data_IF_778031620225
#
_entry.id   IF_778031620225
#
_cell.length_a   1.000
_cell.length_b   1.000
_cell.length_c   1.000
_cell.angle_alpha   90.00
_cell.angle_beta   90.00
_cell.angle_gamma   90.00
#
_symmetry.space_group_name_H-M   'P 1'
#
loop_
_entity.id
_entity.type
_entity.pdbx_description
1 polymer ?
#
# COMPACT_ATOMS: atom_id res chain seq x y z
N UNK A 1 53.95 10.42 18.14
CA UNK A 1 52.44 9.59 18.34
C UNK A 1 52.86 8.29 18.16
N UNK A 2 52.54 7.80 19.17
CA UNK A 2 52.74 5.80 19.24
C UNK A 2 52.80 4.85 17.62
N UNK A 3 52.79 4.49 16.95
CA UNK A 3 52.63 3.55 15.79
C UNK A 3 51.10 2.76 16.19
N UNK A 4 50.79 2.59 17.66
CA UNK A 4 49.68 1.39 18.60
C UNK A 4 48.61 2.67 17.96
N UNK A 5 48.38 3.86 18.09
CA UNK A 5 47.97 5.01 17.96
C UNK A 5 47.81 5.04 16.44
N UNK A 6 48.42 5.37 15.79
CA UNK A 6 48.08 5.56 13.98
C UNK A 6 47.44 4.36 13.82
N UNK A 7 47.51 3.13 14.25
CA UNK A 7 46.84 1.96 13.43
C UNK A 7 45.14 1.96 14.37
N UNK A 8 45.35 2.46 15.09
CA UNK A 8 43.71 2.39 15.47
C UNK A 8 42.63 3.46 15.28
N UNK A 9 43.67 4.83 15.39
CA UNK A 9 42.91 5.75 14.34
C UNK A 9 42.26 5.82 12.78
N UNK A 10 43.56 4.77 12.11
CA UNK A 10 42.83 4.04 10.92
C UNK A 10 41.67 3.11 10.65
N UNK A 11 41.99 1.94 12.09
CA UNK A 11 40.78 1.16 12.16
C UNK A 11 38.99 2.39 12.28
N UNK A 12 39.15 3.52 13.13
CA UNK A 12 37.99 3.98 13.37
C UNK A 12 37.56 4.22 12.21
N UNK A 13 38.48 5.43 11.02
CA UNK A 13 37.49 5.94 9.64
C UNK A 13 37.13 5.03 8.89
N UNK A 14 37.35 3.45 8.54
CA UNK A 14 37.17 2.59 8.15
C UNK A 14 35.49 2.39 8.51
N UNK A 15 35.11 2.52 9.71
CA UNK A 15 34.06 1.61 10.37
C UNK A 15 32.53 3.17 9.80
N UNK A 16 33.13 4.19 10.15
CA UNK A 16 32.55 5.24 9.57
C UNK A 16 32.18 5.41 8.80
N UNK A 17 32.10 4.61 7.78
CA UNK A 17 31.95 4.70 6.26
C UNK A 17 30.54 3.49 5.80
N UNK A 18 30.25 2.73 6.47
CA UNK A 18 29.14 2.51 6.19
C UNK A 18 27.75 2.38 6.74
N UNK A 19 27.50 3.74 5.84
CA UNK A 19 26.15 4.42 5.96
C UNK A 19 25.42 3.38 4.53
N UNK A 20 24.45 2.51 5.97
CA UNK A 20 23.54 1.49 5.40
C UNK A 20 22.37 2.66 4.80
N UNK A 21 22.46 2.80 3.64
CA UNK A 21 21.06 3.78 3.20
C UNK A 21 20.03 2.94 3.32
N UNK A 22 18.99 3.62 3.84
CA UNK A 22 17.82 2.61 3.98
C UNK A 22 17.77 2.59 2.56
N UNK A 23 17.25 1.22 2.03
CA UNK A 23 16.69 0.74 0.82
C UNK A 23 15.15 1.38 0.75
N UNK A 24 14.85 2.33 0.14
CA UNK A 24 13.65 3.32 0.26
C UNK A 24 13.38 3.01 -1.14
N UNK A 25 11.78 3.16 -0.94
CA UNK A 25 11.04 3.05 -2.30
C UNK A 25 10.26 4.58 -2.23
N UNK A 26 10.18 5.44 -2.75
CA UNK A 26 9.49 6.98 -2.81
C UNK A 26 8.18 6.21 -3.21
N UNK A 27 6.77 6.79 -2.69
CA UNK A 27 6.01 6.22 -3.03
C UNK A 27 5.01 7.85 -3.58
N UNK A 28 4.23 7.60 -4.33
CA UNK A 28 3.41 9.10 -4.46
C UNK A 28 1.98 8.67 -5.07
N UNK A 29 0.74 9.30 -4.75
CA UNK A 29 -0.91 9.18 -5.34
C UNK A 29 -0.87 9.86 -6.32
N UNK A 30 -2.16 9.62 -7.11
CA UNK A 30 -2.77 10.65 -8.25
C UNK A 30 -3.95 9.65 -7.46
N UNK A 31 -5.18 10.26 -6.89
CA UNK A 31 -6.70 10.00 -7.00
C UNK A 31 -7.43 10.10 -8.20
N UNK A 32 -8.18 9.33 -8.84
CA UNK A 32 -9.04 9.58 -10.04
C UNK A 32 -9.26 10.00 -11.27
N UNK A 33 -9.40 10.85 -11.43
CA UNK A 33 -9.46 11.11 -13.41
C UNK A 33 -8.72 12.71 -13.18
N UNK A 34 -8.02 12.86 -13.79
CA UNK A 34 -8.46 14.78 -14.52
C UNK A 34 -9.62 15.30 -15.44
N UNK A 35 -10.28 14.24 -16.01
CA UNK A 35 -11.28 14.63 -16.29
C UNK A 35 -12.40 14.48 -16.08
N UNK A 36 -13.19 15.91 -15.65
CA UNK A 36 -14.62 15.66 -14.91
C UNK A 36 -15.28 14.81 -15.31
N UNK A 37 -15.81 14.78 -16.45
CA UNK A 37 -16.96 13.78 -16.68
C UNK A 37 -16.62 12.47 -16.56
N UNK A 38 -15.46 12.25 -16.62
CA UNK A 38 -15.31 11.14 -16.28
C UNK A 38 -15.23 10.37 -14.98
N UNK A 39 -14.79 11.86 -13.98
CA UNK A 39 -14.74 11.43 -12.03
C UNK A 39 -15.94 11.40 -11.97
N UNK A 40 -17.18 12.28 -12.55
CA UNK A 40 -18.68 11.94 -12.03
C UNK A 40 -18.99 10.69 -11.87
N UNK A 41 -19.03 10.02 -13.32
CA UNK A 41 -19.26 8.44 -13.44
C UNK A 41 -18.21 7.70 -12.41
N UNK A 42 -17.25 7.83 -12.70
CA UNK A 42 -16.31 7.08 -11.08
C UNK A 42 -16.72 7.05 -9.81
N UNK A 43 -17.05 8.38 -9.52
CA UNK A 43 -18.08 8.93 -8.03
C UNK A 43 -19.50 8.14 -8.00
N UNK A 44 -20.19 8.02 -9.11
CA UNK A 44 -21.52 7.82 -9.33
C UNK A 44 -21.47 6.26 -9.26
N UNK A 45 -20.90 5.79 -9.79
CA UNK A 45 -20.39 4.38 -9.66
C UNK A 45 -19.48 3.48 -8.48
N UNK A 46 -19.05 4.31 -7.56
CA UNK A 46 -18.71 4.22 -6.88
C UNK A 46 -17.48 3.18 -6.78
N UNK A 47 -16.46 3.62 -7.89
CA UNK A 47 -15.47 3.29 -8.28
C UNK A 47 -14.38 3.68 -7.17
N UNK A 48 -13.16 3.28 -6.97
CA UNK A 48 -12.15 4.05 -6.76
C UNK A 48 -10.87 3.79 -7.20
N UNK A 49 -10.52 4.66 -7.66
CA UNK A 49 -8.97 4.66 -8.55
C UNK A 49 -7.75 5.27 -8.44
N UNK A 50 -6.67 4.54 -8.00
CA UNK A 50 -5.59 5.24 -7.08
C UNK A 50 -4.57 4.57 -8.44
N UNK A 51 -3.83 5.77 -8.88
CA UNK A 51 -2.04 5.70 -9.12
C UNK A 51 -1.32 5.99 -8.22
N UNK A 52 -0.46 4.45 -8.16
CA UNK A 52 0.74 5.41 -7.25
C UNK A 52 2.03 4.82 -8.38
N UNK A 53 3.21 6.05 -8.06
CA UNK A 53 4.68 5.92 -8.49
C UNK A 53 5.24 5.27 -7.67
N UNK A 54 6.43 4.63 -7.89
CA UNK A 54 7.46 4.09 -6.99
C UNK A 54 8.51 4.98 -7.90
N UNK A 55 9.32 5.48 -6.94
CA UNK A 55 10.72 5.85 -7.36
C UNK A 55 11.85 5.40 -6.58
N UNK A 56 12.66 4.59 -7.10
CA UNK A 56 14.06 3.87 -6.35
C UNK A 56 15.53 3.56 -7.75
N UNK A 57 16.09 3.95 -7.17
CA UNK A 57 17.36 2.68 -7.72
C UNK A 57 17.23 1.69 -7.42
N UNK A 58 16.72 1.21 -6.03
CA UNK A 58 16.60 -0.84 -5.72
C UNK A 58 15.49 -1.17 -6.53
N UNK A 59 14.61 -0.65 -7.52
CA UNK A 59 13.27 -1.35 -8.20
C UNK A 59 14.14 -1.53 -9.47
N UNK A 60 15.41 -1.46 -9.71
CA UNK A 60 15.71 -2.01 -11.29
C UNK A 60 15.91 -3.28 -10.82
N UNK A 61 15.47 -4.36 -11.40
CA UNK A 61 15.39 -5.99 -11.37
C UNK A 61 14.97 -6.61 -10.38
N UNK A 62 13.87 -6.16 -9.97
CA UNK A 62 13.01 -6.49 -8.88
C UNK A 62 11.81 -6.71 -9.60
N UNK A 63 11.09 -7.89 -8.67
CA UNK A 63 9.23 -7.55 -9.14
C UNK A 63 8.37 -7.38 -8.45
N UNK A 64 6.93 -6.94 -8.72
CA UNK A 64 6.02 -6.34 -7.88
C UNK A 64 5.49 -7.73 -7.41
N UNK A 65 4.96 -7.69 -6.08
CA UNK A 65 4.23 -8.30 -5.76
C UNK A 65 3.03 -7.79 -4.83
N UNK A 66 1.57 -7.59 -5.46
CA UNK A 66 0.51 -7.11 -4.71
C UNK A 66 -0.05 -8.33 -4.13
N UNK A 67 -0.69 -7.89 -2.75
CA UNK A 67 -1.48 -9.02 -2.18
C UNK A 67 -2.82 -8.25 -1.25
N UNK A 68 -3.75 -8.88 -0.60
CA UNK A 68 -4.26 -8.24 0.17
C UNK A 68 -4.71 -8.88 1.37
N UNK A 69 -5.15 -8.51 2.59
CA UNK A 69 -4.95 -9.36 3.52
C UNK A 69 -6.52 -9.05 4.17
N UNK A 70 -7.31 -10.20 4.71
CA UNK A 70 -8.51 -9.76 5.04
C UNK A 70 -8.49 -9.85 6.89
N UNK A 71 -9.09 -9.33 7.88
CA UNK A 71 -9.18 -9.37 8.61
C UNK A 71 -10.72 -9.10 9.45
N UNK A 72 -11.27 -9.70 10.33
CA UNK A 72 -12.42 -9.58 11.15
C UNK A 72 -12.43 -9.37 12.47
N UNK A 73 -12.88 -8.69 13.18
CA UNK A 73 -12.94 -7.96 14.70
C UNK A 73 -11.83 -7.83 14.51
N UNK A 74 -10.59 -7.35 14.47
CA UNK A 74 -9.17 -6.88 14.44
C UNK A 74 -8.75 -8.28 14.46
N UNK A 75 -8.79 -9.40 13.58
CA UNK A 75 -7.93 -10.65 13.69
C UNK A 75 -8.09 -10.44 12.30
N UNK A 76 -6.64 -11.65 11.74
CA UNK A 76 -5.85 -12.00 10.59
C UNK A 76 -6.79 -13.00 10.52
N UNK A 77 -7.66 -13.07 9.50
CA UNK A 77 -8.24 -13.94 8.36
C UNK A 77 -7.31 -14.86 7.50
N UNK A 78 -6.93 -14.29 6.58
CA UNK A 78 -6.07 -14.60 5.23
C UNK A 78 -5.59 -13.60 4.30
N UNK A 79 -4.45 -14.20 3.24
CA UNK A 79 -3.84 -12.92 3.05
C UNK A 79 -4.20 -13.81 1.10
N UNK A 80 -4.33 -13.10 0.14
CA UNK A 80 -4.90 -13.45 -1.15
C UNK A 80 -3.88 -12.92 -2.42
N UNK A 81 -3.17 -13.15 -2.93
CA UNK A 81 -2.26 -12.20 -4.32
C UNK A 81 -3.00 -12.10 -5.17
N UNK A 82 -2.95 -10.75 -5.40
CA UNK A 82 -3.52 -10.01 -6.70
C UNK A 82 -3.19 -9.90 -7.77
N UNK A 83 -1.73 -9.61 -7.59
CA UNK A 83 -0.68 -9.93 -8.79
C UNK A 83 0.70 -10.33 -8.27
N UNK A 84 1.51 -11.39 -9.02
CA UNK A 84 2.71 -11.61 -9.02
C UNK A 84 3.96 -11.64 -9.96
N UNK A 85 4.43 -10.40 -9.91
CA UNK A 85 5.19 -10.85 -11.34
C UNK A 85 7.06 -11.53 -11.26
N UNK A 86 6.65 -12.14 -10.68
CA UNK A 86 7.92 -13.28 -10.64
C UNK A 86 7.61 -14.68 -11.32
N UNK A 87 6.31 -14.60 -11.70
CA UNK A 87 5.52 -15.52 -12.45
C UNK A 87 7.05 -15.55 -13.62
N UNK A 88 7.49 -14.43 -14.36
CA UNK A 88 8.11 -14.13 -15.51
C UNK A 88 8.83 -12.86 -15.35
N UNK A 89 10.02 -12.92 -15.81
CA UNK A 89 11.25 -11.97 -16.50
C UNK A 89 10.66 -10.75 -17.00
N UNK A 90 9.94 -11.04 -17.90
CA UNK A 90 8.86 -10.32 -18.89
C UNK A 90 8.47 -8.93 -17.57
N UNK A 91 7.87 -9.23 -16.04
CA UNK A 91 7.57 -8.31 -15.73
C UNK A 91 8.18 -7.69 -14.57
N UNK A 92 9.87 -7.70 -14.72
CA UNK A 92 10.73 -7.32 -13.91
C UNK A 92 11.02 -5.82 -14.59
N UNK A 93 11.15 -5.02 -13.67
CA UNK A 93 11.08 -3.68 -13.32
C UNK A 93 12.63 -3.25 -14.06
N UNK A 94 12.38 -2.72 -15.08
CA UNK A 94 13.43 -1.81 -15.84
C UNK A 94 13.99 -0.88 -15.86
N UNK A 95 13.57 0.19 -14.99
CA UNK A 95 13.86 1.53 -14.62
C UNK A 95 13.52 1.35 -13.55
N UNK A 96 13.93 3.36 -12.80
CA UNK A 96 14.41 3.30 -11.64
C UNK A 96 12.88 3.46 -11.19
N UNK A 97 12.13 3.67 -11.76
CA UNK A 97 10.38 4.52 -12.06
C UNK A 97 9.72 2.82 -12.13
N UNK A 98 8.13 2.65 -11.40
CA UNK A 98 7.47 2.10 -11.66
C UNK A 98 6.03 2.57 -11.57
N UNK A 99 4.63 2.45 -12.45
CA UNK A 99 3.63 2.76 -11.73
C UNK A 99 2.48 1.88 -11.79
N UNK A 100 1.43 1.91 -10.69
CA UNK A 100 0.68 0.98 -11.23
C UNK A 100 -0.79 1.67 -10.53
N UNK A 101 -1.88 1.51 -11.04
CA UNK A 101 -2.83 1.97 -11.16
C UNK A 101 -4.34 0.73 -10.62
N UNK A 102 -4.49 1.14 -9.55
CA UNK A 102 -5.91 -0.03 -8.66
C UNK A 102 -7.11 0.78 -8.64
N UNK A 103 -7.79 -0.56 -9.23
CA UNK A 103 -9.37 -0.12 -9.36
C UNK A 103 -10.06 -1.35 -7.83
N UNK A 104 -10.66 -0.35 -7.53
CA UNK A 104 -11.38 -0.98 -6.30
C UNK A 104 -13.02 -0.44 -6.61
N UNK A 105 -14.06 -1.40 -6.56
CA UNK A 105 -15.26 -1.32 -6.69
C UNK A 105 -15.88 -2.29 -5.34
N UNK A 106 -16.89 -1.94 -4.51
CA UNK A 106 -17.81 -1.97 -3.33
C UNK A 106 -19.33 -2.09 -4.18
N UNK A 107 -19.37 -3.77 -4.79
CA UNK A 107 -20.98 -3.74 -5.62
C UNK A 107 -21.25 -5.17 -4.85
N UNK A 108 -22.72 -4.89 -4.66
CA UNK A 108 -23.43 -6.32 -4.11
C UNK A 108 -22.66 -7.29 -3.40
N UNK A 109 -22.22 -6.64 -2.47
CA UNK A 109 -21.89 -7.44 -1.25
C UNK A 109 -20.40 -7.91 -1.57
N UNK A 110 -19.63 -7.61 -2.57
CA UNK A 110 -18.72 -8.28 -3.03
C UNK A 110 -17.18 -6.42 -3.14
N UNK A 111 -16.02 -6.75 -2.55
CA UNK A 111 -14.85 -6.32 -3.22
C UNK A 111 -14.75 -6.50 -4.65
N UNK A 112 -14.74 -5.95 -5.72
CA UNK A 112 -13.81 -6.35 -6.62
C UNK A 112 -12.44 -5.18 -7.19
N UNK A 113 -12.00 -5.93 -7.42
CA UNK A 113 -10.31 -5.91 -7.47
C UNK A 113 -9.66 -5.70 -9.17
N UNK A 114 -9.30 -5.01 -9.34
CA UNK A 114 -7.94 -4.92 -10.54
C UNK A 114 -6.68 -3.99 -10.59
N UNK A 115 -5.70 -4.53 -10.76
CA UNK A 115 -4.52 -3.88 -10.88
C UNK A 115 -4.03 -3.85 -12.41
N UNK A 116 -3.38 -2.46 -12.75
CA UNK A 116 -2.96 -2.18 -13.98
C UNK A 116 -1.58 -1.61 -14.14
N UNK A 117 -0.88 -2.54 -14.92
CA UNK A 117 0.68 -1.72 -14.84
C UNK A 117 1.03 -1.36 -16.03
N UNK A 118 2.06 -1.30 -16.43
CA UNK A 118 2.63 -0.50 -17.63
C UNK A 118 2.65 -2.10 -18.62
N UNK A 119 2.93 -2.84 -18.05
CA UNK A 119 3.01 -3.92 -19.38
C UNK A 119 2.20 -5.25 -18.67
N UNK A 120 0.95 -4.91 -17.82
CA UNK A 120 -0.10 -6.47 -17.56
C UNK A 120 -1.43 -5.39 -17.07
N UNK A 121 -2.40 -6.49 -17.02
CA UNK A 121 -3.47 -6.06 -15.84
C UNK A 121 -3.68 -7.46 -15.00
N UNK A 122 -4.02 -7.62 -13.86
CA UNK A 122 -4.12 -8.24 -13.21
C UNK A 122 -5.68 -9.26 -13.55
N UNK A 123 -6.04 -10.07 -13.05
CA UNK A 123 -6.92 -10.79 -13.04
C UNK A 123 -7.59 -10.21 -12.19
N UNK A 124 -9.19 -10.16 -12.54
CA UNK A 124 -10.19 -9.40 -11.50
C UNK A 124 -10.38 -10.25 -10.35
N UNK A 125 -10.36 -9.61 -9.26
CA UNK A 125 -10.43 -10.77 -8.55
C UNK A 125 -11.68 -10.51 -7.24
N UNK A 126 -12.40 -11.04 -6.49
CA UNK A 126 -13.48 -10.61 -5.49
C UNK A 126 -13.58 -11.22 -4.58
N UNK A 127 -13.89 -10.17 -3.68
CA UNK A 127 -13.72 -10.83 -1.91
C UNK A 127 -15.21 -10.72 -1.01
N UNK A 128 -15.78 -11.44 -0.68
CA UNK A 128 -16.97 -11.28 0.49
C UNK A 128 -16.86 -10.14 0.90
N UNK A 129 -18.28 -9.23 0.79
CA UNK A 129 -18.00 -8.01 2.11
C UNK A 129 -19.05 -8.52 3.31
N UNK A 130 -18.50 -8.01 4.58
CA UNK A 130 -19.20 -8.50 5.35
C UNK A 130 -20.34 -7.70 5.86
N UNK A 131 -20.48 -6.27 5.03
CA UNK A 131 -21.04 -5.23 5.38
C UNK A 131 -21.81 -5.14 3.98
N UNK A 132 -22.98 -3.67 4.14
CA UNK A 132 -23.41 -2.85 3.07
C UNK A 132 -22.16 -2.25 2.51
N UNK A 133 -21.90 -2.62 0.86
CA UNK A 133 -21.05 -2.38 0.08
C UNK A 133 -20.67 -0.81 0.17
N UNK A 134 -22.00 0.52 0.22
CA UNK A 134 -21.85 1.53 0.26
C UNK A 134 -20.85 1.94 1.86
N UNK A 135 -20.99 0.87 2.75
CA UNK A 135 -20.59 1.44 4.48
C UNK A 135 -18.80 1.22 3.89
N UNK A 136 -18.09 0.85 2.95
CA UNK A 136 -17.06 0.61 3.02
C UNK A 136 -16.47 2.06 1.86
N UNK A 137 -14.96 2.13 2.71
CA UNK A 137 -14.13 3.15 2.13
C UNK A 137 -13.07 2.93 1.82
N UNK A 138 -12.55 3.26 0.33
CA UNK A 138 -10.60 2.93 0.27
C UNK A 138 -10.16 4.64 1.08
N UNK A 139 -8.97 3.48 1.96
CA UNK A 139 -8.12 4.80 2.27
C UNK A 139 -6.76 4.48 1.81
N UNK A 140 -5.65 5.57 1.38
CA UNK A 140 -4.22 5.43 1.44
C UNK A 140 -4.20 5.89 3.03
N UNK A 141 -2.55 5.86 3.11
CA UNK A 141 -1.63 6.38 4.51
C UNK A 141 -1.11 7.45 3.99
N UNK A 142 -0.84 8.40 3.70
CA UNK A 142 -0.39 9.71 2.87
C UNK A 142 -1.10 10.28 4.17
N UNK A 143 -1.72 10.48 4.17
CA UNK A 143 -2.39 11.32 5.42
C UNK A 143 -2.31 12.76 4.87
N UNK A 144 -1.63 13.67 5.39
CA UNK A 144 -1.59 15.26 5.30
C UNK A 144 0.21 15.25 4.23
N UNK A 145 0.56 14.02 3.97
CA UNK A 145 1.86 13.71 3.10
C UNK A 145 1.75 14.06 1.68
N UNK A 146 2.49 14.49 0.74
CA UNK A 146 2.32 14.31 -0.32
C UNK A 146 2.86 12.78 -1.15
N UNK A 147 3.91 12.41 0.31
CA UNK A 147 4.98 11.05 -0.59
C UNK A 147 5.16 10.10 0.99
N UNK A 148 5.39 8.89 0.46
CA UNK A 148 5.60 7.82 1.79
C UNK A 148 6.91 7.53 1.51
N UNK A 149 7.87 6.78 2.53
CA UNK A 149 8.96 6.33 1.93
C UNK A 149 8.56 4.89 2.37
N UNK A 150 8.51 3.59 1.56
CA UNK A 150 8.52 2.02 1.56
C UNK A 150 9.62 1.88 1.72
N UNK A 151 9.81 0.61 2.51
CA UNK A 151 11.04 -0.56 3.01
C UNK A 151 11.06 -1.10 1.79
N UNK A 152 12.24 -1.41 1.11
CA UNK A 152 12.32 -2.65 -0.43
C UNK A 152 12.41 -3.73 -0.07
N UNK A 153 12.43 -4.16 1.28
CA UNK A 153 12.71 -5.86 1.70
C UNK A 153 11.25 -5.97 2.35
N UNK A 154 10.84 -4.96 3.24
CA UNK A 154 9.26 -5.48 3.69
C UNK A 154 8.18 -5.52 2.75
N UNK A 155 7.58 -6.00 3.53
CA UNK A 155 5.95 -5.71 2.70
C UNK A 155 5.49 -4.34 3.37
N UNK A 156 4.64 -3.87 2.24
CA UNK A 156 4.45 -2.50 2.80
C UNK A 156 2.76 -2.45 2.79
N UNK A 157 2.10 -1.93 3.48
CA UNK A 157 0.63 -1.33 3.39
C UNK A 157 0.55 -0.07 2.45
N UNK A 158 -0.06 -0.41 1.31
CA UNK A 158 -0.53 0.60 0.56
C UNK A 158 -2.15 1.52 0.65
N UNK A 159 -2.85 0.67 0.76
CA UNK A 159 -4.13 1.01 1.26
C UNK A 159 -5.21 -0.07 2.09
N UNK A 160 -6.27 0.99 2.70
CA UNK A 160 -7.20 0.13 3.45
C UNK A 160 -8.59 0.08 2.88
N UNK A 161 -9.45 -0.80 3.24
CA UNK A 161 -10.60 -0.98 2.84
C UNK A 161 -11.76 -1.13 4.00
N UNK A 162 -12.31 -0.45 4.86
CA UNK A 162 -12.47 -0.08 5.88
C UNK A 162 -14.23 -0.23 6.33
N UNK A 163 -14.82 -0.19 7.18
CA UNK A 163 -16.00 0.12 7.42
C UNK A 163 -15.63 1.33 8.53
N UNK A 164 -16.78 2.63 8.81
CA UNK A 164 -16.15 3.54 9.54
C UNK A 164 -15.87 2.97 11.30
N UNK A 165 -15.53 3.75 11.80
CA UNK A 165 -15.62 3.70 13.11
C UNK A 165 -16.82 4.54 13.76
N UNK A 166 -17.54 3.82 14.86
CA UNK A 166 -18.81 3.93 15.36
C UNK A 166 -18.60 4.86 16.49
N UNK A 167 -19.05 5.88 16.53
CA UNK A 167 -19.24 6.80 17.83
C UNK A 167 -20.29 6.21 18.89
N UNK A 168 -20.20 6.70 20.15
CA UNK A 168 -20.72 6.57 21.40
C UNK A 168 -22.44 7.72 20.63
N UNK A 169 -22.25 8.49 19.97
CA UNK A 169 -23.33 9.29 19.90
C UNK A 169 -24.00 8.93 18.66
N UNK A 170 -23.70 7.73 17.44
CA UNK A 170 -24.11 7.20 16.46
C UNK A 170 -23.40 7.82 15.60
N UNK A 171 -22.14 8.64 15.17
CA UNK A 171 -21.92 9.71 14.08
C UNK A 171 -20.03 8.35 13.74
N UNK A 172 -20.13 8.34 12.38
CA UNK A 172 -19.04 7.43 11.83
C UNK A 172 -18.10 8.14 10.94
N UNK A 173 -16.75 7.37 11.76
CA UNK A 173 -15.27 7.90 10.75
C UNK A 173 -14.73 7.35 10.67
N UNK A 174 -14.28 7.84 9.25
CA UNK A 174 -13.01 7.29 8.63
C UNK A 174 -12.10 7.57 8.46
N UNK A 175 -11.64 9.12 8.33
CA UNK A 175 -10.51 9.64 8.89
C UNK A 175 -9.66 9.55 9.79
N UNK A 176 -10.25 9.05 11.25
CA UNK A 176 -9.28 8.47 12.30
C UNK A 176 -8.88 7.16 11.81
N UNK A 177 -9.00 6.79 10.73
CA UNK A 177 -8.70 5.39 10.77
C UNK A 177 -7.53 5.20 10.56
N UNK A 178 -7.56 6.04 8.89
CA UNK A 178 -6.46 5.70 7.97
C UNK A 178 -5.42 6.98 8.38
N UNK A 179 -5.40 7.55 9.21
CA UNK A 179 -4.60 8.63 9.39
C UNK A 179 -3.91 8.53 11.08
N UNK A 180 -4.12 7.69 11.22
CA UNK A 180 -3.73 7.23 12.74
C UNK A 180 -2.64 6.45 12.94
N UNK A 181 -1.57 7.38 13.55
CA UNK A 181 0.14 6.37 13.58
C UNK A 181 -0.08 4.69 14.53
N UNK A 182 -1.69 3.86 14.18
CA UNK A 182 -1.54 2.57 14.46
C UNK A 182 -0.90 2.01 13.64
N UNK A 183 -0.57 0.68 13.57
CA UNK A 183 -0.49 -0.07 12.32
C UNK A 183 -1.39 -0.72 11.22
N UNK A 184 -1.09 -0.97 10.16
CA UNK A 184 -2.66 -1.11 9.46
C UNK A 184 -3.27 -2.19 9.86
N UNK A 185 -2.47 -3.42 10.53
CA UNK A 185 -3.16 -4.50 11.09
C UNK A 185 -4.00 -4.46 12.34
N UNK A 186 -3.97 -3.67 13.06
CA UNK A 186 -4.02 -3.22 14.21
C UNK A 186 -5.33 -2.47 14.00
N UNK A 187 -5.51 -1.97 13.49
CA UNK A 187 -6.88 -0.76 12.87
C UNK A 187 -8.12 -1.47 13.61
N UNK A 188 -8.34 -2.68 13.18
CA UNK A 188 -9.74 -3.04 13.65
C UNK A 188 -9.73 -3.70 15.24
N UNK A 189 -8.52 -3.52 15.71
CA UNK A 189 -8.31 -4.00 17.29
C UNK A 189 -8.84 -2.54 17.72
N UNK A 190 -8.47 -1.40 17.17
CA UNK A 190 -8.02 -0.03 17.71
C UNK A 190 -9.41 0.81 17.39
N UNK A 191 -9.88 0.49 16.51
CA UNK A 191 -10.98 1.28 16.26
C UNK A 191 -12.38 0.06 15.78
N UNK A 192 -12.57 -0.73 16.60
CA UNK A 192 -13.20 -2.01 16.64
C UNK A 192 -14.22 -1.98 15.05
N UNK A 193 -14.06 -2.25 13.96
CA UNK A 193 -13.71 -2.29 12.61
C UNK A 193 -14.40 -3.68 12.73
N UNK A 194 -15.59 -4.48 12.25
CA UNK A 194 -15.93 -5.55 12.36
C UNK A 194 -15.13 -6.16 10.90
N UNK A 195 -14.70 -5.65 9.94
CA UNK A 195 -14.00 -6.28 8.72
C UNK A 195 -13.70 -5.44 7.93
N UNK A 196 -12.14 -5.42 7.45
CA UNK A 196 -11.51 -4.78 6.61
C UNK A 196 -10.44 -5.86 5.57
N UNK A 197 -10.20 -4.26 4.73
CA UNK A 197 -9.13 -5.32 4.23
C UNK A 197 -7.58 -4.71 4.26
N UNK A 198 -6.30 -4.65 3.75
CA UNK A 198 -5.33 -4.25 3.93
C UNK A 198 -4.48 -4.82 2.75
N UNK A 199 -4.54 -3.70 1.55
CA UNK A 199 -3.43 -4.23 0.21
C UNK A 199 -2.42 -3.81 0.56
N UNK A 200 -1.28 -4.42 -0.07
CA UNK A 200 -0.17 -4.58 0.21
C UNK A 200 0.91 -4.84 -0.93
N UNK A 201 2.33 -4.41 -0.90
CA UNK A 201 3.19 -4.30 -1.74
C UNK A 201 4.38 -4.75 -1.27
N UNK A 202 5.12 -5.40 -2.12
CA UNK A 202 6.65 -6.17 -1.98
C UNK A 202 7.23 -5.63 -3.23
N UNK A 203 8.30 -5.13 -3.09
CA UNK A 203 9.47 -5.25 -4.29
C UNK A 203 10.58 -6.46 -3.65
N UNK A 204 10.72 -7.61 -4.78
CA UNK A 204 11.13 -8.94 -4.73
C UNK A 204 12.19 -9.09 -5.95
#
# INVERSE_FOLDING_TARGET
MNTKIKILLLTLLVISNIAFGQDVVKMTNNYGSENSEIQDIIDFENIYIEKLNFESKELIGKFITVSIDEYKKGKFKKTSILFDGSESDYFKIGSNKESLKFFFKMTDGKLKTYIRGQKFGSKKSFFKLNEESEKYALKDFFGSKTELNLDVIRKNAIFAIITPTIHKDGSGSYCEVAQSSIEPEKLGEHFNIPHYFIINIEFK
#
